data_IF_570329990771
#
_entry.id   IF_570329990771
#
_cell.length_a   1.000
_cell.length_b   1.000
_cell.length_c   1.000
_cell.angle_alpha   90.00
_cell.angle_beta   90.00
_cell.angle_gamma   90.00
#
_symmetry.space_group_name_H-M   'P 1'
#
loop_
_entity.id
_entity.type
_entity.pdbx_description
1 polymer ?
#
# COMPACT_ATOMS: atom_id res chain seq x y z
N UNK A 1 -11.39 -1.09 8.76
CA UNK A 1 -13.04 -0.41 7.76
C UNK A 1 -12.39 -0.15 6.44
N UNK A 2 -13.20 -0.45 5.72
CA UNK A 2 -12.95 0.01 4.24
C UNK A 2 -13.82 0.58 3.57
N UNK A 3 -13.42 1.80 2.73
CA UNK A 3 -13.89 2.65 1.79
C UNK A 3 -13.96 1.84 0.10
N UNK A 4 -15.30 2.08 -0.56
CA UNK A 4 -14.72 1.75 -2.11
C UNK A 4 -15.24 2.96 -2.87
N UNK A 5 -14.14 3.79 -3.84
CA UNK A 5 -14.21 4.59 -4.97
C UNK A 5 -14.45 4.34 -6.27
N UNK A 6 -15.41 4.43 -7.27
CA UNK A 6 -15.28 4.72 -8.50
C UNK A 6 -14.88 5.89 -9.27
N UNK A 7 -13.79 6.04 -9.82
CA UNK A 7 -13.16 7.07 -10.40
C UNK A 7 -14.11 7.06 -11.72
N UNK A 8 -14.30 8.62 -11.74
CA UNK A 8 -14.96 8.94 -12.92
C UNK A 8 -13.78 9.26 -14.03
N UNK A 9 -14.00 8.43 -15.66
CA UNK A 9 -13.48 8.46 -16.73
C UNK A 9 -13.85 8.32 -17.83
N UNK A 10 -12.64 8.08 -19.12
CA UNK A 10 -13.61 8.42 -20.27
C UNK A 10 -13.61 7.03 -21.06
N UNK A 11 -14.40 6.53 -21.05
CA UNK A 11 -14.83 5.21 -21.91
C UNK A 11 -14.20 5.54 -23.57
N UNK A 12 -14.64 4.14 -23.93
CA UNK A 12 -13.51 3.81 -25.56
C UNK A 12 -14.93 4.51 -26.61
N UNK A 13 -16.10 4.87 -26.27
CA UNK A 13 -16.49 5.74 -26.82
C UNK A 13 -16.90 7.32 -26.57
N UNK A 14 -15.79 7.81 -25.85
CA UNK A 14 -15.77 9.13 -25.43
C UNK A 14 -16.63 9.74 -24.22
N UNK A 15 -17.40 8.74 -23.87
CA UNK A 15 -18.51 9.21 -22.50
C UNK A 15 -17.66 9.31 -21.43
N UNK A 16 -18.24 9.86 -20.19
CA UNK A 16 -18.08 9.80 -18.92
C UNK A 16 -18.46 8.55 -18.31
N UNK A 17 -17.53 7.98 -17.77
CA UNK A 17 -18.30 6.42 -17.41
C UNK A 17 -17.32 6.34 -15.64
N UNK A 18 -18.00 5.11 -14.56
CA UNK A 18 -17.12 4.78 -13.38
C UNK A 18 -16.51 3.90 -14.27
N UNK A 19 -14.84 3.55 -13.16
CA UNK A 19 -14.20 2.95 -13.53
C UNK A 19 -14.82 1.31 -12.99
N UNK A 20 -14.52 0.66 -13.97
CA UNK A 20 -14.91 -0.96 -13.88
C UNK A 20 -15.19 -1.61 -12.32
N UNK A 21 -13.74 -0.97 -11.98
CA UNK A 21 -13.58 -1.93 -10.38
C UNK A 21 -13.26 -0.27 -9.43
N UNK A 22 -13.32 -0.68 -8.98
CA UNK A 22 -13.29 0.81 -7.38
C UNK A 22 -11.90 0.53 -6.98
N UNK A 23 -11.31 1.42 -6.52
CA UNK A 23 -10.76 2.06 -5.66
C UNK A 23 -10.87 1.19 -4.28
N UNK A 24 -10.10 0.54 -3.62
CA UNK A 24 -10.44 0.49 -2.17
C UNK A 24 -9.41 1.22 -1.55
N UNK A 25 -10.16 1.84 -0.37
CA UNK A 25 -9.25 2.38 0.43
C UNK A 25 -9.31 1.77 1.97
N UNK A 26 -8.64 0.80 3.14
CA UNK A 26 -8.49 0.43 4.00
C UNK A 26 -8.02 1.13 5.15
N UNK A 27 -8.61 1.21 6.45
CA UNK A 27 -7.80 2.07 7.49
C UNK A 27 -7.34 1.20 8.47
N UNK A 28 -6.33 1.25 9.47
CA UNK A 28 -6.11 0.44 10.55
C UNK A 28 -6.92 0.99 11.31
N UNK A 29 -6.51 -0.13 12.73
CA UNK A 29 -7.11 0.27 13.62
C UNK A 29 -6.81 1.20 14.84
N UNK A 30 -7.68 1.73 15.52
CA UNK A 30 -7.65 2.93 16.03
C UNK A 30 -6.32 2.67 16.75
N UNK A 31 -4.95 3.86 16.46
CA UNK A 31 -3.97 4.11 17.19
C UNK A 31 -3.02 3.29 16.15
N UNK A 32 -2.94 2.48 15.02
CA UNK A 32 -2.03 2.29 14.00
C UNK A 32 -2.54 2.67 12.50
N UNK A 33 -1.85 3.69 12.43
CA UNK A 33 -2.52 5.04 11.35
C UNK A 33 -1.68 4.62 9.77
N UNK A 34 -2.30 3.22 9.35
CA UNK A 34 -1.78 2.35 8.14
C UNK A 34 -2.91 2.89 7.60
N UNK A 35 -2.84 3.21 6.16
CA UNK A 35 -3.71 3.68 5.21
C UNK A 35 -3.13 2.47 4.12
N UNK A 36 -4.05 1.55 3.47
CA UNK A 36 -4.12 0.78 2.15
C UNK A 36 -4.92 0.85 1.34
N UNK A 37 -4.11 1.55 -0.32
CA UNK A 37 -5.49 2.03 -0.85
C UNK A 37 -4.99 1.13 -2.16
N UNK A 38 -5.73 0.18 -2.90
CA UNK A 38 -5.89 -0.66 -3.72
C UNK A 38 -6.70 0.23 -4.88
N UNK A 39 -6.13 -0.41 -6.24
CA UNK A 39 -6.70 -0.53 -7.84
C UNK A 39 -6.21 -1.38 -8.29
N UNK A 40 -6.45 -2.25 -9.90
CA UNK A 40 -6.26 -3.15 -10.36
C UNK A 40 -4.65 -3.20 -10.75
N UNK A 41 -3.99 -1.94 -10.86
CA UNK A 41 -2.54 -2.19 -10.91
C UNK A 41 -1.50 -2.05 -9.92
N UNK A 42 -2.08 -1.08 -8.55
CA UNK A 42 -1.12 -0.67 -7.81
C UNK A 42 -2.05 -0.82 -6.45
N UNK A 43 -0.83 -1.26 -5.32
CA UNK A 43 -1.51 -1.01 -4.01
C UNK A 43 -0.36 -0.21 -3.21
N UNK A 44 -1.21 0.69 -2.65
CA UNK A 44 0.27 2.15 -2.15
C UNK A 44 -0.23 1.70 -0.48
N UNK A 45 0.66 1.36 0.42
CA UNK A 45 0.60 1.48 1.61
C UNK A 45 1.04 2.74 1.79
N UNK A 46 0.54 3.46 3.03
CA UNK A 46 1.30 4.90 3.78
C UNK A 46 0.85 4.48 5.44
N UNK A 47 1.93 4.73 6.50
CA UNK A 47 2.09 5.05 7.31
C UNK A 47 2.17 5.73 8.18
N UNK A 48 1.58 7.18 8.95
CA UNK A 48 1.37 8.31 9.08
C UNK A 48 1.95 8.02 10.85
N UNK A 49 2.27 8.86 11.22
CA UNK A 49 2.66 9.73 12.52
C UNK A 49 2.06 9.23 13.76
N UNK A 50 1.29 8.94 14.61
CA UNK A 50 0.73 9.06 15.83
C UNK A 50 0.44 10.19 15.82
N UNK A 51 -1.08 10.83 16.14
CA UNK A 51 -1.49 11.87 16.01
C UNK A 51 -1.80 13.14 14.92
N UNK A 52 -1.04 12.55 14.11
CA UNK A 52 -0.55 13.47 12.40
C UNK A 52 -1.08 12.81 11.43
N UNK A 53 -1.26 13.58 10.35
CA UNK A 53 -1.09 13.03 9.19
C UNK A 53 0.20 13.24 8.05
N UNK A 54 0.99 13.23 8.71
CA UNK A 54 2.53 13.42 8.23
C UNK A 54 3.00 12.11 8.21
N UNK A 55 2.98 11.68 6.50
CA UNK A 55 3.76 10.24 6.49
C UNK A 55 4.44 9.80 6.77
N UNK A 56 5.01 9.12 7.09
CA UNK A 56 6.36 8.15 7.92
C UNK A 56 7.12 7.16 6.50
N UNK A 57 6.15 6.36 6.15
CA UNK A 57 6.48 5.31 5.01
C UNK A 57 5.54 5.57 4.57
N UNK A 58 6.12 5.49 3.08
CA UNK A 58 4.94 5.21 1.42
C UNK A 58 5.17 3.91 0.74
N UNK A 59 5.24 2.68 0.72
CA UNK A 59 5.26 1.87 -0.24
C UNK A 59 3.95 1.41 -1.41
N UNK A 60 4.71 1.76 -2.75
CA UNK A 60 3.93 0.78 -3.56
C UNK A 60 4.69 0.15 -4.21
N UNK A 61 3.48 -0.89 -4.62
CA UNK A 61 3.83 -2.17 -5.53
C UNK A 61 3.04 -2.53 -6.36
N UNK A 62 3.43 -2.80 -7.53
CA UNK A 62 2.21 -3.67 -8.28
C UNK A 62 1.52 -4.77 -7.84
N UNK A 63 0.12 -4.21 -8.28
CA UNK A 63 -0.88 -5.55 -7.76
C UNK A 63 -0.70 -6.44 -8.60
N UNK A 64 0.00 -6.69 -9.97
CA UNK A 64 0.75 -8.15 -10.43
C UNK A 64 1.47 -9.09 -9.74
N UNK A 65 2.63 -8.22 -9.01
CA UNK A 65 3.85 -8.52 -8.56
C UNK A 65 3.10 -9.34 -6.99
N UNK A 66 2.42 -8.69 -6.29
CA UNK A 66 1.98 -9.32 -5.34
C UNK A 66 1.41 -10.95 -5.33
N UNK A 67 1.07 -11.56 -6.67
CA UNK A 67 0.55 -13.29 -7.24
C UNK A 67 1.84 -13.55 -7.44
N UNK A 68 3.42 -12.90 -7.77
CA UNK A 68 4.34 -13.44 -7.73
C UNK A 68 4.86 -13.70 -6.58
N UNK A 69 5.10 -12.78 -6.05
CA UNK A 69 5.98 -12.89 -4.48
C UNK A 69 4.89 -13.88 -3.40
N UNK A 70 5.17 -15.46 -3.24
CA UNK A 70 4.82 -15.80 -2.17
C UNK A 70 5.24 -15.47 -0.97
N UNK A 71 3.91 -15.00 -0.46
CA UNK A 71 4.25 -14.23 1.25
C UNK A 71 5.71 -14.03 1.76
N UNK A 72 5.93 -13.01 1.44
CA UNK A 72 7.51 -12.61 2.71
C UNK A 72 6.44 -11.46 3.01
N UNK A 73 7.24 -11.35 4.21
CA UNK A 73 7.11 -10.11 5.30
C UNK A 73 7.53 -8.70 4.66
N UNK A 74 7.06 -7.70 4.99
CA UNK A 74 7.46 -6.50 5.07
C UNK A 74 8.90 -6.35 5.07
N UNK A 75 8.66 -6.96 6.66
CA UNK A 75 10.25 -7.07 7.69
C UNK A 75 10.92 -7.28 6.23
N UNK A 76 11.13 -8.89 5.66
CA UNK A 76 12.21 -9.62 4.59
C UNK A 76 12.46 -8.99 3.69
N UNK A 77 11.41 -8.19 3.24
CA UNK A 77 11.69 -7.07 2.23
C UNK A 77 12.76 -6.04 2.53
N UNK A 78 12.86 -5.35 3.53
CA UNK A 78 12.92 -4.30 4.00
C UNK A 78 14.59 -4.73 4.39
N UNK A 79 14.90 -5.75 4.95
CA UNK A 79 15.84 -6.17 5.53
C UNK A 79 16.69 -7.13 4.40
N UNK A 80 16.24 -7.56 3.06
CA UNK A 80 16.59 -7.48 1.99
C UNK A 80 17.35 -6.38 0.89
N UNK A 81 16.40 -5.53 1.21
CA UNK A 81 16.73 -4.16 -0.07
C UNK A 81 17.94 -3.68 0.44
N UNK A 82 18.25 -3.76 2.15
CA UNK A 82 19.15 -3.00 2.49
C UNK A 82 18.96 -0.87 2.34
N UNK A 83 19.19 -0.43 3.69
CA UNK A 83 19.43 0.77 3.71
C UNK A 83 20.23 1.30 2.40
N UNK A 84 20.32 2.84 2.26
CA UNK A 84 20.74 3.29 1.09
C UNK A 84 22.29 3.45 1.16
N UNK A 85 22.36 3.71 2.47
CA UNK A 85 23.83 3.59 3.09
C UNK A 85 24.57 2.16 3.82
N UNK A 86 24.16 1.05 3.10
CA UNK A 86 24.91 0.02 2.88
C UNK A 86 24.66 -0.77 4.88
N UNK A 87 23.52 -0.29 5.77
CA UNK A 87 23.49 -0.89 6.71
C UNK A 87 22.29 -2.15 6.96
N UNK A 88 22.51 -2.89 7.44
CA UNK A 88 21.75 -4.18 7.56
C UNK A 88 20.68 -3.50 8.48
N UNK A 89 19.54 -3.82 8.10
CA UNK A 89 17.94 -3.18 8.75
C UNK A 89 18.21 -4.72 9.18
N UNK A 90 18.11 -4.61 10.61
CA UNK A 90 17.68 -5.99 11.55
C UNK A 90 16.06 -5.40 12.63
N UNK A 91 15.02 -6.24 12.17
CA UNK A 91 13.99 -5.89 12.69
C UNK A 91 13.70 -6.69 14.22
N UNK A 92 13.69 -6.55 15.25
CA UNK A 92 13.27 -7.23 16.46
C UNK A 92 12.49 -8.35 16.15
N UNK A 93 12.64 -9.94 16.76
CA UNK A 93 11.89 -11.09 16.92
C UNK A 93 10.64 -11.08 16.86
N UNK A 94 9.95 -9.52 17.62
CA UNK A 94 8.21 -9.61 17.56
C UNK A 94 7.75 -8.86 16.80
N UNK A 95 8.83 -8.24 15.47
CA UNK A 95 8.14 -7.56 14.23
C UNK A 95 8.55 -8.97 13.25
N UNK A 96 8.68 -10.42 13.53
CA UNK A 96 8.71 -10.95 12.12
C UNK A 96 8.09 -12.13 12.14
#
# INVERSE_FOLDING_TARGET
MAKRVWRRERDLTGWMSLSRKPEVTWYGWDGDRLTTIQNDRTRIQTVYQPGSFTPLIRVETATGELVKTQRRSLADALQQSGGEDGGSVVFPPVLV
#
